data_IF_125947496542
#
_entry.id   IF_125947496542
#
_cell.length_a   1.000
_cell.length_b   1.000
_cell.length_c   1.000
_cell.angle_alpha   90.00
_cell.angle_beta   90.00
_cell.angle_gamma   90.00
#
_symmetry.space_group_name_H-M   'P 1'
#
loop_
_entity.id
_entity.type
_entity.pdbx_description
1 polymer ?
#
# COMPACT_ATOMS: atom_id res chain seq x y z
N UNK A 1 -5.66 3.43 -17.77
CA UNK A 1 -5.23 2.40 -16.23
C UNK A 1 -4.15 2.76 -16.16
N UNK A 2 -3.97 3.40 -14.01
CA UNK A 2 -2.31 3.98 -13.98
C UNK A 2 -2.30 2.38 -12.89
N UNK A 3 -0.86 2.01 -12.79
CA UNK A 3 -0.83 1.16 -11.87
C UNK A 3 0.38 1.99 -10.64
N UNK A 4 -0.09 1.79 -9.47
CA UNK A 4 0.67 2.51 -8.60
C UNK A 4 1.02 1.98 -7.33
N UNK A 5 2.51 2.14 -7.05
CA UNK A 5 3.78 1.23 -6.07
C UNK A 5 3.34 2.00 -4.95
N UNK A 6 3.64 2.09 -3.89
CA UNK A 6 3.35 2.61 -2.50
C UNK A 6 3.93 2.01 -1.57
N UNK A 7 5.13 2.34 -0.61
CA UNK A 7 6.05 1.81 0.44
C UNK A 7 6.18 2.57 1.41
N UNK A 8 5.79 1.58 2.68
CA UNK A 8 5.87 2.09 3.72
C UNK A 8 7.20 1.44 4.97
N UNK A 9 7.83 1.97 5.63
CA UNK A 9 8.54 1.59 6.57
C UNK A 9 7.79 1.59 7.69
N UNK A 10 7.72 0.27 8.66
CA UNK A 10 7.06 0.38 9.76
C UNK A 10 7.76 0.52 10.87
N UNK A 11 9.40 0.54 10.88
CA UNK A 11 10.19 0.78 11.49
C UNK A 11 9.77 1.83 12.90
N UNK A 12 9.68 2.91 12.30
CA UNK A 12 9.31 4.24 12.73
C UNK A 12 7.83 4.56 12.76
N UNK A 13 6.43 3.36 12.39
CA UNK A 13 5.23 4.03 12.12
C UNK A 13 4.37 3.60 13.52
N UNK A 14 3.13 4.70 13.59
CA UNK A 14 2.24 4.18 14.60
C UNK A 14 1.48 2.84 15.10
N UNK A 15 1.95 2.16 13.74
CA UNK A 15 1.21 0.53 13.93
C UNK A 15 1.98 -0.55 13.21
N UNK A 16 2.01 -1.82 14.01
CA UNK A 16 2.14 -3.04 13.39
C UNK A 16 1.45 -3.72 11.91
N UNK A 17 2.27 -4.74 11.76
CA UNK A 17 1.52 -5.59 10.11
C UNK A 17 0.56 -6.16 10.80
N UNK A 18 0.32 -6.78 12.42
CA UNK A 18 -0.53 -7.38 12.77
C UNK A 18 -2.27 -6.62 12.77
N UNK A 19 -2.41 -4.97 13.43
CA UNK A 19 -2.88 -4.60 13.11
C UNK A 19 -3.58 -4.21 11.78
N UNK A 20 -2.12 -3.72 10.73
CA UNK A 20 -2.51 -3.27 9.34
C UNK A 20 -3.54 -4.61 8.68
N UNK A 21 -2.84 -5.87 8.75
CA UNK A 21 -3.88 -6.97 8.42
C UNK A 21 -5.35 -7.07 9.02
N UNK A 22 -5.45 -6.95 10.13
CA UNK A 22 -6.84 -7.08 11.35
C UNK A 22 -7.67 -5.74 10.37
N UNK A 23 -7.18 -4.47 10.39
CA UNK A 23 -7.84 -3.23 9.99
C UNK A 23 -8.00 -2.89 8.39
N UNK A 24 -7.18 -3.44 7.17
CA UNK A 24 -7.41 -3.22 6.26
C UNK A 24 -8.24 -4.63 5.48
N UNK A 25 -9.25 -3.74 4.64
CA UNK A 25 -9.67 -4.85 3.69
C UNK A 25 -8.95 -5.46 2.44
N UNK A 26 -9.33 -6.97 1.46
CA UNK A 26 -8.64 -7.41 0.64
C UNK A 26 -9.04 -6.25 -0.12
N UNK A 27 -8.21 -5.97 -1.37
CA UNK A 27 -8.06 -5.42 -2.26
C UNK A 27 -8.76 -6.15 -3.82
N UNK A 28 -9.27 -5.51 -4.62
CA UNK A 28 -10.06 -5.80 -5.69
C UNK A 28 -8.86 -6.37 -6.45
N UNK A 29 -8.75 -7.59 -6.85
CA UNK A 29 -8.01 -7.85 -8.09
C UNK A 29 -7.34 -6.96 -9.46
N UNK A 30 -6.86 -6.85 -9.99
CA UNK A 30 -5.30 -7.29 -9.92
C UNK A 30 -4.50 -6.38 -8.52
N UNK A 31 -5.16 -5.82 -7.79
CA UNK A 31 -4.48 -4.96 -6.49
C UNK A 31 -3.93 -5.60 -5.79
N UNK A 32 -2.56 -5.40 -4.81
CA UNK A 32 -2.49 -6.24 -3.59
C UNK A 32 -1.11 -5.56 -2.52
N UNK A 33 -1.85 -6.09 -1.51
CA UNK A 33 -0.98 -5.86 -0.34
C UNK A 33 0.30 -6.27 -0.28
N UNK A 34 1.12 -6.04 0.12
CA UNK A 34 2.81 -6.12 0.27
C UNK A 34 3.54 -6.13 1.70
N UNK A 35 3.76 -7.52 1.61
CA UNK A 35 4.53 -7.29 3.18
C UNK A 35 5.98 -7.94 3.33
N UNK A 36 7.19 -7.42 3.31
CA UNK A 36 8.75 -7.58 3.43
C UNK A 36 9.09 -7.70 5.30
N UNK A 37 9.00 -8.88 5.55
CA UNK A 37 9.41 -8.89 7.01
C UNK A 37 11.02 -8.57 7.36
N UNK A 38 11.79 -8.85 5.94
CA UNK A 38 13.56 -8.94 6.71
C UNK A 38 13.66 -7.51 6.82
N UNK A 39 12.78 -6.42 6.05
CA UNK A 39 13.31 -4.95 6.21
C UNK A 39 12.04 -4.03 6.58
N UNK A 40 11.11 -5.38 7.19
CA UNK A 40 10.35 -4.14 7.92
C UNK A 40 9.21 -3.43 7.07
N UNK A 41 8.91 -3.50 5.71
CA UNK A 41 8.01 -2.83 4.97
C UNK A 41 6.74 -3.41 4.21
N UNK A 42 6.11 -2.56 4.52
CA UNK A 42 4.65 -2.46 3.84
C UNK A 42 3.99 -2.02 2.85
N UNK A 43 3.34 -2.56 1.86
CA UNK A 43 3.19 -1.70 1.00
C UNK A 43 1.90 -1.77 -0.34
N UNK A 44 1.65 -1.32 -1.13
CA UNK A 44 0.21 -1.62 -2.80
C UNK A 44 0.91 -1.44 -2.79
N UNK A 45 0.47 -2.01 -4.30
CA UNK A 45 0.48 -2.12 -5.99
C UNK A 45 -1.08 -1.76 -6.21
N UNK A 46 -1.38 -1.09 -6.49
CA UNK A 46 -2.87 -0.34 -6.76
C UNK A 46 -3.03 -0.20 -7.97
N UNK A 47 -3.83 -1.10 -8.78
CA UNK A 47 -4.38 -0.42 -9.66
C UNK A 47 -6.08 0.27 -9.76
N UNK A 48 -5.89 0.90 -10.88
CA UNK A 48 -7.18 2.12 -10.94
C UNK A 48 -6.37 3.15 -11.61
N UNK A 49 -7.68 4.55 -11.78
CA UNK A 49 -7.20 5.47 -12.17
C UNK A 49 -7.61 6.35 -10.83
N UNK A 50 -8.39 5.78 -10.26
CA UNK A 50 -8.50 6.13 -8.52
C UNK A 50 -7.64 5.38 -7.98
N UNK A 51 -7.60 6.41 -6.44
CA UNK A 51 -6.67 5.22 -5.33
C UNK A 51 -7.70 4.93 -4.43
N UNK A 52 -7.81 3.52 -4.50
CA UNK A 52 -8.50 2.88 -3.40
C UNK A 52 -8.89 3.80 -1.91
N UNK A 53 -9.74 3.22 -1.78
CA UNK A 53 -10.07 3.99 0.30
C UNK A 53 -9.35 3.35 1.25
N UNK A 54 -9.18 1.80 1.00
CA UNK A 54 -8.29 1.39 1.66
C UNK A 54 -7.13 1.74 1.35
N UNK A 55 -6.29 2.13 0.65
CA UNK A 55 -5.09 2.48 0.44
C UNK A 55 -4.70 4.19 1.11
N UNK A 56 -5.98 4.81 1.59
CA UNK A 56 -5.97 6.11 2.00
C UNK A 56 -5.95 5.75 3.47
N UNK A 57 -6.99 4.58 4.07
CA UNK A 57 -6.68 3.70 5.11
C UNK A 57 -5.47 3.54 5.90
N UNK A 58 -4.92 2.68 4.72
CA UNK A 58 -3.22 2.45 5.30
C UNK A 58 -2.56 3.35 5.71
N UNK A 59 -2.53 4.56 4.53
CA UNK A 59 -2.05 5.79 5.08
C UNK A 59 -2.09 6.12 6.52
N UNK A 60 -3.28 6.52 6.93
CA UNK A 60 -4.15 6.98 8.25
C UNK A 60 -3.40 6.01 9.30
N UNK A 61 -3.18 4.86 9.37
CA UNK A 61 -2.80 4.03 10.37
C UNK A 61 -1.52 3.91 10.60
N UNK A 62 -0.58 3.74 9.11
CA UNK A 62 0.82 4.00 9.49
C UNK A 62 1.11 5.37 9.97
N UNK A 63 0.52 6.48 9.40
CA UNK A 63 0.78 7.83 10.31
C UNK A 63 1.66 8.57 9.44
N UNK A 64 2.44 8.23 8.34
CA UNK A 64 3.63 8.60 7.86
C UNK A 64 3.30 8.79 6.16
N UNK A 65 4.43 9.99 5.16
CA UNK A 65 3.93 8.86 3.72
C UNK A 65 4.67 7.94 3.58
N UNK A 66 4.60 7.38 2.69
CA UNK A 66 5.60 6.43 1.71
C UNK A 66 6.59 6.85 1.54
N UNK A 67 7.53 6.27 1.64
CA UNK A 67 9.39 6.24 0.99
C UNK A 67 9.16 6.01 -0.21
N UNK A 68 8.70 5.23 -0.64
CA UNK A 68 8.64 5.41 -2.59
C UNK A 68 6.95 5.53 -2.64
N UNK A 69 6.66 6.41 -3.75
CA UNK A 69 5.29 6.57 -4.51
C UNK A 69 5.56 6.68 -5.76
N UNK A 70 5.30 5.89 -6.74
CA UNK A 70 5.66 5.59 -7.82
C UNK A 70 4.29 5.47 -8.87
N UNK A 71 4.11 5.65 -9.77
CA UNK A 71 2.62 6.01 -10.64
C UNK A 71 3.01 5.72 -11.92
N UNK A 72 2.39 4.50 -12.69
CA UNK A 72 3.01 4.16 -14.62
C UNK A 72 1.81 4.13 -14.82
N UNK A 73 1.80 4.34 -16.52
CA UNK A 73 0.78 3.71 -17.14
C UNK A 73 0.95 2.37 -17.89
N UNK A 74 -0.16 1.36 -17.79
CA UNK A 74 0.14 0.38 -17.71
C UNK A 74 0.64 0.32 -19.45
N UNK A 75 1.64 -0.35 -20.50
CA UNK A 75 2.00 -0.78 -21.72
C UNK A 75 1.00 -1.72 -21.72
N UNK A 76 0.32 -1.80 -23.12
CA UNK A 76 -0.47 -2.84 -23.85
C UNK A 76 -1.73 -3.41 -23.19
N UNK A 77 -2.47 -1.95 -22.30
CA UNK A 77 -3.87 -2.64 -21.77
C UNK A 77 -4.58 -1.57 -22.98
#
# INVERSE_FOLDING_TARGET
MIVRILIWSLYDSKTTIEELRDSLAELEPPSAWLWNAASERFGVVAFGDELAEEVARARELIGTDPQLAEEFDILGL
#
